data_IF_835400463239
#
_entry.id   IF_835400463239
#
_cell.length_a   1.000
_cell.length_b   1.000
_cell.length_c   1.000
_cell.angle_alpha   90.00
_cell.angle_beta   90.00
_cell.angle_gamma   90.00
#
_symmetry.space_group_name_H-M   'P 1'
#
loop_
_entity.id
_entity.type
_entity.pdbx_description
1 polymer ?
#
# COMPACT_ATOMS: atom_id res chain seq x y z
N UNK A 1 -29.23 15.43 55.80
CA UNK A 1 -28.69 14.04 54.78
C UNK A 1 -28.44 14.03 53.71
N UNK A 2 -27.31 13.36 53.77
CA UNK A 2 -26.11 14.03 52.01
C UNK A 2 -27.15 13.45 50.68
N UNK A 3 -27.10 14.34 49.84
CA UNK A 3 -27.80 14.27 48.29
C UNK A 3 -26.04 14.14 47.62
N UNK A 4 -25.84 13.63 46.50
CA UNK A 4 -24.69 12.98 45.87
C UNK A 4 -23.80 13.86 45.44
N UNK A 5 -22.74 13.90 45.99
CA UNK A 5 -21.35 14.84 44.96
C UNK A 5 -21.40 13.59 43.73
N UNK A 6 -22.00 13.57 42.56
CA UNK A 6 -20.96 13.57 41.61
C UNK A 6 -20.19 14.77 41.32
N UNK A 7 -18.61 13.89 41.54
CA UNK A 7 -17.58 14.50 41.20
C UNK A 7 -17.86 14.24 39.34
N UNK A 8 -18.03 14.88 38.94
CA UNK A 8 -17.91 15.01 37.19
C UNK A 8 -16.47 15.04 37.11
N UNK A 9 -15.98 14.06 36.82
CA UNK A 9 -14.15 13.89 36.08
C UNK A 9 -14.72 14.87 35.04
N UNK A 10 -13.92 16.37 35.24
CA UNK A 10 -13.76 16.97 34.44
C UNK A 10 -12.50 16.70 33.75
N UNK A 11 -11.82 15.39 33.62
CA UNK A 11 -10.79 15.01 32.80
C UNK A 11 -10.74 16.13 31.59
N UNK A 12 -10.01 16.81 32.12
CA UNK A 12 -9.95 17.97 30.82
C UNK A 12 -8.95 17.72 29.47
N UNK A 13 -9.65 16.57 28.88
CA UNK A 13 -9.00 16.23 27.54
C UNK A 13 -7.93 17.22 27.16
N UNK A 14 -6.45 17.03 27.29
CA UNK A 14 -5.60 18.24 27.08
C UNK A 14 -5.09 17.53 25.76
N UNK A 15 -5.43 18.20 24.38
CA UNK A 15 -4.98 17.90 23.51
C UNK A 15 -3.41 17.33 22.88
N UNK A 16 -2.46 16.27 23.15
CA UNK A 16 -1.25 16.42 23.16
C UNK A 16 -1.14 16.01 21.81
N UNK A 17 0.17 16.85 21.20
CA UNK A 17 0.97 16.74 19.63
C UNK A 17 2.24 16.13 20.20
N UNK A 18 2.53 15.16 19.13
CA UNK A 18 3.92 14.77 19.27
C UNK A 18 4.16 15.13 17.78
N UNK A 19 5.28 15.68 17.68
CA UNK A 19 6.35 15.88 16.29
C UNK A 19 6.65 14.60 15.80
N UNK A 20 6.22 13.76 14.61
CA UNK A 20 6.47 12.51 13.42
C UNK A 20 7.91 12.12 13.38
N UNK A 21 9.07 13.86 13.26
CA UNK A 21 10.29 13.33 12.34
C UNK A 21 11.27 12.27 12.76
N UNK A 22 11.26 11.80 14.11
CA UNK A 22 11.63 10.51 14.72
C UNK A 22 11.02 9.06 14.08
N UNK A 23 9.75 9.32 14.11
CA UNK A 23 8.88 8.30 13.68
C UNK A 23 8.92 8.10 12.17
N UNK A 24 8.54 9.15 11.20
CA UNK A 24 8.82 8.87 9.93
C UNK A 24 9.69 8.33 8.94
N UNK A 25 9.43 7.39 7.91
CA UNK A 25 10.31 6.78 7.39
C UNK A 25 10.39 6.57 6.18
N UNK A 26 10.76 8.50 5.66
CA UNK A 26 10.98 8.98 4.61
C UNK A 26 12.32 8.06 3.86
N UNK A 27 12.74 7.71 2.32
CA UNK A 27 13.52 7.45 1.99
C UNK A 27 14.05 5.78 2.24
N UNK A 28 13.07 5.00 2.51
CA UNK A 28 13.29 3.87 3.11
C UNK A 28 13.62 3.19 2.29
N UNK A 29 13.35 2.81 1.00
CA UNK A 29 12.82 1.82 0.16
C UNK A 29 14.25 2.29 -0.65
N UNK A 30 15.03 3.65 -0.86
CA UNK A 30 15.61 4.27 -1.60
C UNK A 30 17.53 3.70 -0.64
N UNK A 31 17.22 3.63 0.40
CA UNK A 31 18.13 2.88 1.46
C UNK A 31 18.48 1.76 1.41
N UNK A 32 17.32 0.38 1.26
CA UNK A 32 17.83 -0.59 0.81
C UNK A 32 17.77 -0.81 -0.25
N UNK A 33 17.64 0.23 -1.27
CA UNK A 33 18.43 0.03 -2.60
C UNK A 33 19.86 -0.14 -2.75
N UNK A 34 20.69 1.14 -1.63
CA UNK A 34 21.86 1.51 -2.10
C UNK A 34 22.88 0.55 -1.44
N UNK A 35 22.71 -1.00 -1.26
CA UNK A 35 23.57 -1.63 -0.51
C UNK A 35 23.24 -2.88 -1.06
N UNK A 36 22.44 -3.34 -2.36
CA UNK A 36 22.01 -4.55 -2.82
C UNK A 36 22.20 -4.62 -4.24
N UNK A 37 22.46 -5.56 -4.80
CA UNK A 37 22.84 -6.13 -5.94
C UNK A 37 21.65 -6.27 -6.67
N UNK A 38 21.73 -5.87 -7.86
CA UNK A 38 20.17 -6.06 -8.52
C UNK A 38 18.62 -5.69 -7.70
N UNK A 39 19.03 -4.59 -7.14
CA UNK A 39 17.70 -4.17 -6.86
C UNK A 39 16.91 -3.55 -7.89
N UNK A 40 17.48 -2.79 -8.80
CA UNK A 40 17.03 -2.29 -9.60
C UNK A 40 16.23 -3.45 -10.50
N UNK A 41 16.69 -3.93 -11.10
CA UNK A 41 16.12 -5.08 -11.64
C UNK A 41 14.94 -6.23 -10.99
N UNK A 42 15.33 -6.00 -9.72
CA UNK A 42 14.14 -6.46 -9.20
C UNK A 42 12.78 -5.44 -9.23
N UNK A 43 13.39 -4.33 -9.08
CA UNK A 43 12.09 -3.39 -9.53
C UNK A 43 11.73 -3.37 -10.25
N UNK A 44 12.18 -3.72 -11.17
CA UNK A 44 12.01 -3.42 -12.90
C UNK A 44 10.86 -5.08 -13.10
N UNK A 45 11.19 -6.02 -12.96
CA UNK A 45 10.32 -7.23 -12.97
C UNK A 45 9.18 -6.87 -12.27
N UNK A 46 9.62 -6.97 -10.95
CA UNK A 46 8.48 -7.31 -10.09
C UNK A 46 7.64 -6.23 -10.02
N UNK A 47 8.48 -5.11 -10.04
CA UNK A 47 7.43 -3.59 -9.53
C UNK A 47 8.07 -2.83 -7.92
N UNK A 48 8.47 -1.55 -8.28
CA UNK A 48 9.10 -1.06 -7.11
C UNK A 48 8.06 -1.49 -6.01
N UNK A 49 6.47 -0.68 -6.77
CA UNK A 49 5.80 -1.38 -5.34
C UNK A 49 5.63 -2.31 -4.29
N UNK A 50 5.80 -3.10 -5.30
CA UNK A 50 5.20 -4.96 -4.56
C UNK A 50 6.87 -5.33 -4.27
N UNK A 51 7.93 -4.79 -4.38
CA UNK A 51 9.26 -5.01 -3.94
C UNK A 51 9.17 -4.45 -2.45
N UNK A 52 8.70 -2.82 -2.19
CA UNK A 52 8.29 -2.14 -1.38
C UNK A 52 6.83 -3.15 -0.18
N UNK A 53 5.95 -3.40 -0.63
CA UNK A 53 5.01 -4.29 -0.12
C UNK A 53 5.78 -5.92 0.44
N UNK A 54 6.41 -6.35 -0.22
CA UNK A 54 6.95 -7.95 -0.03
C UNK A 54 8.10 -7.43 2.05
N UNK A 55 8.76 -6.02 1.92
CA UNK A 55 9.65 -5.68 2.62
C UNK A 55 8.43 -5.31 4.06
N UNK A 56 7.64 -5.04 3.65
CA UNK A 56 6.61 -4.51 4.77
C UNK A 56 5.71 -5.74 5.47
N UNK A 57 5.67 -6.76 4.41
CA UNK A 57 4.88 -8.20 4.76
C UNK A 57 6.39 -9.01 5.57
N UNK A 58 7.77 -8.50 5.43
CA UNK A 58 8.20 -9.44 5.77
C UNK A 58 8.51 -10.53 5.36
N UNK A 59 9.21 -10.11 3.99
CA UNK A 59 8.71 -10.92 2.87
C UNK A 59 10.44 -10.93 2.07
N UNK A 60 10.87 -12.13 2.41
CA UNK A 60 12.34 -11.66 1.49
C UNK A 60 12.44 -12.37 0.36
N UNK A 61 12.61 -11.49 -0.98
CA UNK A 61 12.81 -12.41 -1.80
C UNK A 61 13.85 -12.81 -2.09
N UNK A 62 14.22 -14.23 -2.35
CA UNK A 62 15.51 -14.74 -2.74
C UNK A 62 16.11 -15.63 -3.98
N UNK A 63 15.19 -15.51 -4.93
CA UNK A 63 15.34 -15.60 -6.37
C UNK A 63 14.14 -14.99 -7.04
N UNK A 64 14.82 -14.94 -8.41
CA UNK A 64 13.64 -14.89 -9.13
C UNK A 64 13.82 -15.26 -11.07
N UNK A 65 12.61 -16.21 -11.25
CA UNK A 65 13.39 -16.44 -12.57
C UNK A 65 12.13 -15.86 -13.66
N UNK A 66 12.79 -15.22 -14.61
CA UNK A 66 11.88 -14.27 -15.46
C UNK A 66 11.56 -14.66 -16.72
N UNK A 67 10.22 -15.39 -16.87
CA UNK A 67 9.81 -15.93 -18.37
C UNK A 67 9.51 -14.26 -18.91
N UNK A 68 10.33 -14.37 -20.05
CA UNK A 68 10.08 -13.12 -21.28
C UNK A 68 8.73 -12.88 -21.86
N UNK A 69 8.14 -14.37 -22.30
CA UNK A 69 7.31 -14.34 -22.82
C UNK A 69 5.99 -13.83 -22.06
N UNK A 70 6.29 -14.38 -21.34
CA UNK A 70 5.03 -14.46 -19.92
C UNK A 70 5.39 -13.69 -18.44
N UNK A 71 5.58 -12.03 -18.45
CA UNK A 71 6.56 -11.87 -17.10
C UNK A 71 5.12 -12.24 -15.95
N UNK A 72 4.53 -12.60 -16.06
CA UNK A 72 3.01 -13.45 -15.04
C UNK A 72 3.57 -14.42 -14.57
N UNK A 73 3.68 -14.96 -15.56
CA UNK A 73 4.07 -16.52 -15.33
C UNK A 73 5.86 -16.71 -14.88
N UNK A 74 6.54 -15.57 -14.35
CA UNK A 74 7.95 -15.38 -13.82
C UNK A 74 7.58 -15.89 -12.23
N UNK A 75 8.69 -16.62 -11.76
CA UNK A 75 8.65 -17.37 -10.92
C UNK A 75 9.32 -16.65 -9.83
N UNK A 76 8.80 -16.31 -8.65
CA UNK A 76 9.45 -16.03 -7.70
C UNK A 76 9.23 -16.70 -6.05
N UNK A 77 10.72 -16.63 -5.88
CA UNK A 77 11.25 -17.82 -4.47
C UNK A 77 10.98 -16.91 -3.57
N UNK A 78 11.03 -17.24 -2.06
CA UNK A 78 10.91 -15.52 -0.96
C UNK A 78 10.33 -16.22 0.15
N UNK A 79 10.96 -15.91 1.17
CA UNK A 79 10.73 -16.61 2.53
C UNK A 79 10.41 -15.42 3.04
N UNK A 80 9.41 -15.82 4.76
CA UNK A 80 8.82 -15.17 5.05
C UNK A 80 9.03 -15.11 6.84
N UNK A 81 9.69 -13.70 7.36
CA UNK A 81 10.11 -13.75 8.90
C UNK A 81 10.90 -14.95 8.62
N UNK A 82 11.23 -15.67 9.68
CA UNK A 82 11.81 -16.66 10.52
C UNK A 82 11.11 -18.38 10.11
N UNK A 83 10.26 -18.29 9.16
CA UNK A 83 9.25 -19.51 9.04
C UNK A 83 10.39 -20.56 8.18
N UNK A 84 10.41 -21.95 8.42
CA UNK A 84 11.25 -22.47 7.94
C UNK A 84 10.86 -23.07 6.63
N UNK A 85 11.33 -22.36 5.64
CA UNK A 85 11.05 -23.59 4.06
C UNK A 85 10.64 -22.16 3.01
N UNK A 86 11.10 -22.42 1.56
CA UNK A 86 11.34 -21.08 0.66
C UNK A 86 10.41 -21.70 0.22
N UNK A 87 8.89 -20.23 -0.29
CA UNK A 87 7.71 -20.65 -0.80
C UNK A 87 8.19 -20.00 -2.74
N UNK A 88 7.77 -20.63 -3.31
CA UNK A 88 7.51 -20.48 -5.06
C UNK A 88 6.38 -20.30 -5.59
N UNK A 89 5.90 -18.86 -5.81
CA UNK A 89 4.99 -18.60 -6.48
C UNK A 89 5.33 -18.03 -7.97
N UNK A 90 3.84 -17.85 -8.53
CA UNK A 90 4.35 -17.31 -9.93
C UNK A 90 3.89 -15.64 -9.43
N UNK A 91 4.36 -14.61 -10.85
CA UNK A 91 4.56 -13.32 -10.50
C UNK A 91 3.48 -12.61 -10.23
N UNK A 92 2.16 -13.14 -10.83
CA UNK A 92 0.71 -12.47 -10.61
C UNK A 92 0.36 -12.93 -9.33
N UNK A 93 0.15 -14.19 -8.71
CA UNK A 93 0.16 -14.98 -7.54
C UNK A 93 1.15 -14.03 -6.47
N UNK A 94 2.02 -13.90 -6.33
CA UNK A 94 2.88 -13.26 -5.36
C UNK A 94 2.38 -12.06 -5.11
N UNK A 95 2.31 -11.20 -6.52
CA UNK A 95 1.90 -9.84 -6.50
C UNK A 95 0.11 -10.17 -5.44
N UNK A 96 -0.73 -10.76 -6.24
CA UNK A 96 -2.22 -10.76 -5.37
C UNK A 96 -2.38 -11.07 -3.70
N UNK A 97 -0.47 -11.90 -3.48
CA UNK A 97 -0.44 -12.33 -2.20
C UNK A 97 -0.50 -10.70 -0.87
N UNK A 98 0.93 -10.29 -1.69
CA UNK A 98 0.75 -8.75 -1.65
C UNK A 98 -0.07 -8.28 -1.30
N UNK A 99 -0.82 -8.24 -2.18
CA UNK A 99 -1.54 -6.98 -2.13
C UNK A 99 -3.29 -7.31 -1.13
N UNK A 100 -3.23 -8.75 -0.62
CA UNK A 100 -4.24 -9.40 0.30
C UNK A 100 -3.26 -8.94 2.06
N UNK A 101 -2.19 -9.20 1.92
CA UNK A 101 -1.02 -8.84 2.86
C UNK A 101 -1.56 -6.94 3.12
N UNK A 102 -1.28 -6.42 2.38
CA UNK A 102 -1.06 -4.68 2.67
C UNK A 102 -2.89 -4.48 3.10
N UNK A 103 -3.86 -4.92 2.51
CA UNK A 103 -5.18 -4.55 2.62
C UNK A 103 -5.93 -4.92 3.76
N UNK A 104 -5.30 -6.31 4.05
CA UNK A 104 -5.77 -6.37 5.67
C UNK A 104 -5.50 -5.81 6.52
N UNK A 105 -6.84 -6.20 7.72
CA UNK A 105 -6.72 -5.15 8.69
C UNK A 105 -5.46 -5.58 10.10
N UNK A 106 -4.90 -4.27 10.27
CA UNK A 106 -4.20 -3.93 11.49
C UNK A 106 -4.67 -3.57 12.66
N UNK A 107 -4.29 -4.61 13.60
CA UNK A 107 -4.63 -4.62 15.02
C UNK A 107 -3.38 -3.61 15.50
N UNK A 108 -4.07 -2.08 15.80
CA UNK A 108 -3.54 -0.92 15.56
C UNK A 108 -3.69 -0.59 17.56
N UNK A 109 -2.95 0.45 17.62
CA UNK A 109 -3.22 0.58 19.18
C UNK A 109 -4.46 1.35 19.75
N UNK A 110 -5.23 1.23 20.65
CA UNK A 110 -6.05 2.20 20.89
C UNK A 110 -5.91 3.28 21.75
N UNK A 111 -6.99 4.07 22.39
CA UNK A 111 -6.38 4.74 23.27
C UNK A 111 -5.19 6.46 23.04
N UNK A 112 -4.47 6.46 24.05
CA UNK A 112 -3.40 7.21 23.40
C UNK A 112 -2.25 6.61 23.60
N UNK A 113 -1.07 6.92 22.50
CA UNK A 113 0.33 6.66 22.78
C UNK A 113 0.92 6.45 23.74
N UNK A 114 1.46 5.37 24.12
CA UNK A 114 2.64 4.73 25.13
C UNK A 114 3.96 5.51 25.49
N UNK A 115 4.29 6.49 24.25
CA UNK A 115 5.23 7.09 24.48
C UNK A 115 5.42 8.20 23.46
N UNK A 116 6.22 8.95 23.39
CA UNK A 116 7.06 9.91 22.14
C UNK A 116 8.13 9.91 21.59
N UNK A 117 8.04 8.08 21.94
CA UNK A 117 9.68 8.03 21.00
C UNK A 117 8.98 7.31 19.47
N UNK A 118 9.69 6.99 18.79
CA UNK A 118 9.77 6.72 16.99
C UNK A 118 8.36 5.17 17.56
N UNK A 119 9.22 4.11 18.38
CA UNK A 119 8.78 2.98 17.89
C UNK A 119 7.00 3.05 18.66
N UNK A 120 7.07 3.64 19.87
CA UNK A 120 5.49 4.29 20.55
C UNK A 120 4.50 4.92 19.90
N UNK A 121 4.75 5.69 19.05
CA UNK A 121 4.28 6.33 17.43
C UNK A 121 4.20 5.68 16.38
N UNK A 122 4.97 4.86 16.13
CA UNK A 122 4.78 4.26 14.59
C UNK A 122 3.73 3.14 14.76
N UNK A 123 4.07 2.51 16.28
CA UNK A 123 2.98 1.82 16.98
C UNK A 123 1.36 1.81 16.94
N UNK A 124 1.20 3.17 17.04
CA UNK A 124 0.11 3.73 17.81
C UNK A 124 -0.66 4.03 16.28
N UNK A 125 0.14 5.03 15.15
CA UNK A 125 -0.07 4.59 13.90
C UNK A 125 -0.53 3.28 13.19
N UNK A 126 0.31 2.70 13.15
CA UNK A 126 0.42 1.26 12.80
C UNK A 126 1.74 1.53 11.52
N UNK A 127 2.62 0.56 12.02
CA UNK A 127 3.84 0.31 11.43
C UNK A 127 3.84 0.09 9.42
N UNK A 128 2.85 0.08 9.13
CA UNK A 128 2.64 -0.15 7.83
C UNK A 128 2.51 0.91 7.50
N UNK A 129 1.65 1.47 7.67
CA UNK A 129 1.00 3.01 6.89
C UNK A 129 1.95 3.99 7.08
N UNK A 130 2.64 3.60 8.34
CA UNK A 130 4.42 4.74 8.58
C UNK A 130 4.93 4.67 7.19
N UNK A 131 5.14 3.21 6.95
CA UNK A 131 5.98 2.77 5.51
C UNK A 131 5.43 3.15 4.21
N UNK A 132 4.06 3.01 4.03
CA UNK A 132 3.33 3.40 3.30
C UNK A 132 3.17 4.30 2.75
N UNK A 133 3.53 5.71 3.59
CA UNK A 133 2.77 6.60 3.30
C UNK A 133 4.05 7.71 2.03
N UNK A 134 5.70 7.28 2.85
CA UNK A 134 6.18 7.83 1.64
C UNK A 134 6.38 7.12 0.35
N UNK A 135 6.06 5.79 -0.06
CA UNK A 135 5.93 5.87 -0.93
C UNK A 135 4.83 6.18 -1.91
N UNK A 136 3.40 6.78 -1.53
CA UNK A 136 2.62 7.72 -1.92
C UNK A 136 3.07 9.19 -2.28
N UNK A 137 4.41 9.89 -1.64
CA UNK A 137 4.04 10.77 -1.48
C UNK A 137 3.45 11.82 -0.25
N UNK A 138 3.13 10.91 0.86
CA UNK A 138 2.77 11.32 2.06
C UNK A 138 3.55 11.38 2.81
N UNK A 139 4.08 12.82 3.46
CA UNK A 139 4.82 13.07 4.83
C UNK A 139 3.93 12.73 5.73
N UNK A 140 4.39 12.35 6.95
CA UNK A 140 3.92 12.52 8.47
C UNK A 140 4.63 13.88 9.08
N UNK A 141 3.78 14.62 9.59
CA UNK A 141 4.17 15.73 9.91
C UNK A 141 3.67 15.67 11.81
N UNK A 142 2.69 15.73 11.99
CA UNK A 142 2.52 15.88 13.57
C UNK A 142 1.46 14.76 13.62
N UNK A 143 1.07 14.00 15.10
CA UNK A 143 0.21 13.55 15.46
C UNK A 143 -0.43 14.08 17.03
N UNK A 144 -1.59 14.38 16.55
CA UNK A 144 -2.79 15.18 17.43
C UNK A 144 -3.63 14.18 18.03
N UNK A 145 -3.40 14.24 19.69
CA UNK A 145 -3.98 13.05 20.44
C UNK A 145 -5.42 13.86 21.24
N UNK A 146 -6.66 13.53 21.43
CA UNK A 146 -7.51 14.37 22.13
C UNK A 146 -8.43 12.99 22.53
N UNK A 147 -7.96 12.50 23.72
CA UNK A 147 -8.69 10.94 24.53
C UNK A 147 -8.58 10.28 23.49
N UNK A 148 -10.05 9.20 23.05
CA UNK A 148 -9.50 8.60 21.60
C UNK A 148 -9.98 9.03 20.45
N UNK A 149 -9.69 10.05 20.23
CA UNK A 149 -9.46 10.77 19.10
C UNK A 149 -8.03 11.40 18.50
N UNK A 150 -7.61 10.86 17.16
CA UNK A 150 -6.34 11.36 16.76
C UNK A 150 -6.28 11.65 15.88
N UNK A 151 -5.94 12.23 15.06
CA UNK A 151 -5.49 13.89 13.93
C UNK A 151 -4.71 13.14 13.73
N UNK A 152 -3.77 12.92 12.25
CA UNK A 152 -2.42 13.29 11.67
C UNK A 152 -2.45 14.53 10.79
N UNK A 153 -1.77 15.46 11.14
CA UNK A 153 -0.85 16.37 9.66
C UNK A 153 -0.38 15.57 8.82
N UNK A 154 -0.47 15.83 7.72
CA UNK A 154 0.08 14.63 6.40
C UNK A 154 0.28 16.42 5.57
N UNK A 155 1.50 15.95 5.08
CA UNK A 155 1.86 17.06 3.66
C UNK A 155 1.63 15.74 2.10
N UNK A 156 0.85 16.29 1.63
CA UNK A 156 0.21 15.96 0.23
C UNK A 156 0.66 17.31 -1.00
N UNK A 157 1.72 16.49 -2.00
CA UNK A 157 1.88 17.65 -3.23
C UNK A 157 2.78 19.37 -2.09
N UNK A 158 3.10 19.04 -0.86
CA UNK A 158 3.31 20.20 -0.07
C UNK A 158 2.50 21.30 0.56
N UNK A 159 1.25 20.90 0.41
CA UNK A 159 0.39 21.28 1.28
C UNK A 159 0.01 20.35 2.29
N UNK A 160 0.03 21.21 3.86
CA UNK A 160 -0.45 20.56 5.10
C UNK A 160 -2.04 19.85 5.47
N UNK A 161 -1.98 18.80 5.05
CA UNK A 161 -3.48 18.70 5.70
C UNK A 161 -4.03 17.95 6.94
N UNK A 162 -4.78 18.50 7.70
CA UNK A 162 -5.20 17.36 9.01
C UNK A 162 -6.10 16.80 8.36
N UNK A 163 -6.15 15.17 8.98
CA UNK A 163 -6.95 14.13 8.55
C UNK A 163 -7.17 13.41 10.30
N UNK A 164 -8.23 12.46 10.35
CA UNK A 164 -8.23 12.05 11.11
C UNK A 164 -7.90 10.43 11.32
N UNK A 165 -7.28 10.14 12.01
CA UNK A 165 -6.37 8.90 11.80
C UNK A 165 -6.59 7.60 11.15
N UNK A 166 -7.50 7.49 11.18
CA UNK A 166 -8.58 6.28 10.35
C UNK A 166 -9.01 6.71 8.95
N UNK A 167 -8.98 8.18 8.55
CA UNK A 167 -9.30 8.49 7.59
C UNK A 167 -7.87 8.16 6.58
N UNK A 168 -6.61 8.85 7.26
CA UNK A 168 -5.49 8.43 6.92
C UNK A 168 -5.10 7.06 6.51
N UNK A 169 -5.61 6.62 7.44
CA UNK A 169 -5.33 4.61 6.98
C UNK A 169 -5.92 4.40 5.64
N UNK A 170 -7.15 4.83 5.36
CA UNK A 170 -8.34 4.79 4.52
C UNK A 170 -7.77 5.10 3.24
N UNK A 171 -7.10 6.29 2.88
CA UNK A 171 -6.76 7.00 2.35
C UNK A 171 -5.36 5.93 1.79
N UNK A 172 -4.42 5.62 2.69
CA UNK A 172 -3.44 4.70 2.09
C UNK A 172 -3.79 3.66 1.56
N UNK A 173 -4.82 2.92 2.29
CA UNK A 173 -5.41 1.94 1.59
C UNK A 173 -6.01 1.56 0.21
N UNK A 174 -6.76 3.14 -0.13
CA UNK A 174 -7.15 3.08 -1.47
C UNK A 174 -6.29 3.19 -2.40
N UNK A 175 -4.97 3.88 -2.03
CA UNK A 175 -3.54 3.89 -2.84
C UNK A 175 -3.10 2.48 -3.17
N UNK A 176 -3.14 1.72 -2.28
CA UNK A 176 -2.90 0.54 -2.53
C UNK A 176 -3.74 -0.12 -4.02
N UNK A 177 -4.96 -0.46 -3.32
CA UNK A 177 -5.94 -0.88 -3.88
C UNK A 177 -5.67 -0.35 -5.68
N UNK A 178 -5.26 1.18 -5.78
CA UNK A 178 -4.95 1.67 -6.98
C UNK A 178 -3.92 1.07 -7.68
N UNK A 179 -2.54 0.85 -6.90
CA UNK A 179 -1.75 0.09 -7.49
C UNK A 179 -1.92 -0.74 -7.93
N UNK A 180 -2.55 -2.33 -7.03
CA UNK A 180 -3.52 -3.05 -7.29
C UNK A 180 -4.18 -3.80 -8.69
N UNK A 181 -5.21 -2.40 -9.06
CA UNK A 181 -5.67 -2.65 -10.08
C UNK A 181 -4.69 -2.19 -11.49
N UNK A 182 -4.30 -1.17 -11.26
CA UNK A 182 -3.26 -0.71 -12.34
C UNK A 182 -2.46 -1.73 -13.12
N UNK A 183 -1.97 -2.94 -12.28
CA UNK A 183 -1.73 -3.71 -12.36
C UNK A 183 -2.00 -5.15 -13.14
N UNK A 184 -3.32 -5.22 -12.50
CA UNK A 184 -4.67 -6.02 -13.38
C UNK A 184 -4.87 -5.64 -14.65
N UNK A 185 -4.72 -4.62 -15.13
CA UNK A 185 -5.17 -3.76 -16.24
C UNK A 185 -4.50 -4.48 -17.52
N UNK A 186 -5.66 -4.75 -18.36
CA UNK A 186 -5.39 -5.60 -19.55
C UNK A 186 -4.88 -5.15 -20.79
N UNK A 187 -3.92 -5.40 -20.85
CA UNK A 187 -2.86 -5.00 -22.10
C UNK A 187 -3.86 -4.61 -23.22
N UNK A 188 -3.34 -3.63 -23.40
CA UNK A 188 -4.33 -2.92 -24.79
C UNK A 188 -4.42 -3.55 -25.92
N UNK A 189 -3.69 -4.72 -26.27
CA UNK A 189 -3.58 -6.07 -27.24
C UNK A 189 -4.83 -6.88 -27.56
N UNK A 190 -5.68 -6.59 -26.23
CA UNK A 190 -6.91 -7.53 -26.46
C UNK A 190 -7.99 -7.08 -27.53
N UNK A 191 -7.31 -7.81 -28.90
CA UNK A 191 -8.40 -7.96 -30.22
C UNK A 191 -9.03 -8.94 -29.38
N UNK A 192 -10.55 -9.05 -29.35
CA UNK A 192 -11.35 -9.94 -29.32
C UNK A 192 -12.18 -10.41 -30.66
N UNK A 193 -11.23 -11.59 -31.08
CA UNK A 193 -11.08 -12.17 -31.97
C UNK A 193 -12.82 -12.82 -32.41
N UNK A 194 -13.22 -12.82 -31.04
CA UNK A 194 -14.44 -12.99 -31.48
C UNK A 194 -15.94 -12.30 -32.26
N UNK A 195 -14.70 -10.79 -32.08
CA UNK A 195 -15.69 -9.89 -33.15
C UNK A 195 -15.05 -9.87 -34.90
N UNK A 196 -13.93 -10.84 -34.58
CA UNK A 196 -13.85 -10.32 -36.54
C UNK A 196 -15.32 -11.51 -37.45
N UNK A 197 -15.50 -12.52 -36.84
CA UNK A 197 -16.87 -12.62 -37.63
C UNK A 197 -18.34 -11.55 -37.75
N UNK A 198 -18.45 -10.87 -36.94
CA UNK A 198 -19.24 -9.86 -37.03
C UNK A 198 -18.53 -8.61 -37.90
N UNK A 199 -17.54 -8.35 -37.83
CA UNK A 199 -17.12 -6.94 -38.74
C UNK A 199 -16.71 -7.98 -40.09
N UNK A 200 -16.38 -8.40 -40.41
CA UNK A 200 -16.73 -9.69 -41.90
C UNK A 200 -17.99 -9.76 -42.52
N UNK A 201 -19.27 -10.25 -41.36
CA UNK A 201 -20.17 -10.14 -41.97
C UNK A 201 -21.03 -8.68 -42.14
N UNK A 202 -20.59 -7.69 -41.28
CA UNK A 202 -20.58 -6.55 -41.93
C UNK A 202 -20.84 -5.95 -42.91
N UNK A 203 -19.09 -5.97 -43.26
CA UNK A 203 -18.21 -5.71 -44.70
C UNK A 203 -19.10 -6.38 -45.81
N UNK A 204 -19.74 -7.32 -45.77
CA UNK A 204 -19.98 -8.58 -46.69
C UNK A 204 -21.97 -7.83 -47.16
N UNK A 205 -22.44 -7.06 -46.14
CA UNK A 205 -23.58 -6.23 -46.50
C UNK A 205 -24.11 -5.17 -47.63
N UNK A 206 -22.42 -4.32 -47.15
CA UNK A 206 -22.65 -3.23 -47.47
C UNK A 206 -21.54 -2.63 -49.06
N UNK A 207 -21.95 -3.96 -49.67
CA UNK A 207 -20.97 -3.49 -51.35
C UNK A 207 -21.23 -4.18 -52.04
N UNK A 208 -22.06 -4.58 -52.82
CA UNK A 208 -22.47 -4.78 -54.04
C UNK A 208 -23.93 -4.59 -54.96
N UNK A 209 -23.94 -3.07 -54.88
CA UNK A 209 -25.18 -2.97 -55.76
C UNK A 209 -25.42 -1.41 -56.52
N UNK A 210 -24.76 -1.29 -57.48
CA UNK A 210 -24.95 -0.22 -58.33
C UNK A 210 -23.81 1.13 -58.60
N UNK A 211 -23.40 1.67 -59.46
CA UNK A 211 -23.67 1.69 -60.93
C UNK A 211 -22.59 2.44 -61.64
N UNK A 212 -22.41 1.59 -62.98
CA UNK A 212 -22.18 2.10 -64.26
C UNK A 212 -20.48 3.40 -63.92
#
# INVERSE_FOLDING_TARGET
MTGPRLGRDDETHRMKTYALDKARADGWLEQLGDGSQGFTQLCEVVGERFVAFSVIAGIRITALTVDPRNPDQSVVEFEIGELPGSQRLSLSDFRERLAQAMLSEDENETGAPKGADAESLQSYIGFRYVLLAPLYDIGLECLKVDGDLATIEVAIGGQKTDLPLDDFRDLVRDRVREDVQQQRAPSPFSIDLNLVPRARAAAKAEDSDGVV
#
